data_IF_166361317549
#
_entry.id   IF_166361317549
#
_cell.length_a   1.000
_cell.length_b   1.000
_cell.length_c   1.000
_cell.angle_alpha   90.00
_cell.angle_beta   90.00
_cell.angle_gamma   90.00
#
_symmetry.space_group_name_H-M   'P 1'
#
loop_
_entity.id
_entity.type
_entity.pdbx_description
1 polymer ?
#
# COMPACT_ATOMS: atom_id res chain seq x y z
N UNK A 1 27.41 34.61 19.14
CA UNK A 1 28.04 35.67 18.13
C UNK A 1 27.23 34.83 16.98
N UNK A 2 26.04 36.00 16.80
CA UNK A 2 25.26 35.21 15.43
C UNK A 2 25.39 35.64 14.57
N UNK A 3 25.30 34.29 13.87
CA UNK A 3 25.49 34.33 12.19
C UNK A 3 24.39 35.04 11.50
N UNK A 4 25.17 36.22 10.99
CA UNK A 4 24.49 37.35 9.81
C UNK A 4 23.65 36.69 8.90
N UNK A 5 22.59 36.46 8.90
CA UNK A 5 21.08 36.19 7.99
C UNK A 5 21.61 37.30 6.74
N UNK A 6 22.00 36.59 5.91
CA UNK A 6 21.68 37.14 4.26
C UNK A 6 21.15 37.40 4.06
N UNK A 7 19.91 38.34 3.33
CA UNK A 7 18.95 38.29 3.07
C UNK A 7 19.14 37.46 1.35
N UNK A 8 17.71 36.57 1.28
CA UNK A 8 17.71 35.59 0.08
C UNK A 8 16.85 36.72 -1.00
N UNK A 9 17.37 37.74 -1.01
CA UNK A 9 17.24 38.70 -2.35
C UNK A 9 18.32 38.84 -2.94
N UNK A 10 19.77 37.87 -2.71
CA UNK A 10 20.62 38.10 -3.36
C UNK A 10 21.20 37.13 -3.88
N UNK A 11 20.59 35.58 -3.83
CA UNK A 11 21.18 34.19 -3.98
C UNK A 11 21.52 33.88 -5.44
N UNK A 12 22.08 33.52 -5.81
CA UNK A 12 22.21 33.26 -7.67
C UNK A 12 21.72 31.52 -7.56
N UNK A 13 21.10 31.37 -8.61
CA UNK A 13 20.26 30.45 -8.67
C UNK A 13 21.40 28.90 -8.15
N UNK A 14 23.05 28.34 -8.24
CA UNK A 14 23.24 27.33 -7.96
C UNK A 14 23.39 27.53 -6.44
N UNK A 15 23.12 28.66 -5.49
CA UNK A 15 22.53 28.12 -4.12
C UNK A 15 21.44 27.73 -3.62
N UNK A 16 20.29 27.93 -4.59
CA UNK A 16 19.00 27.53 -4.36
C UNK A 16 18.63 26.09 -4.61
N UNK A 17 19.63 26.16 -5.50
CA UNK A 17 19.57 24.29 -5.57
C UNK A 17 20.48 23.36 -4.41
N UNK A 18 21.04 23.77 -3.75
CA UNK A 18 21.95 23.38 -2.61
C UNK A 18 20.78 23.51 -0.99
N UNK A 19 20.12 24.45 -1.51
CA UNK A 19 18.58 24.74 -0.32
C UNK A 19 17.83 23.86 -0.65
N UNK A 20 17.32 23.43 -1.28
CA UNK A 20 16.55 22.20 -2.05
C UNK A 20 16.87 21.06 -1.65
N UNK A 21 18.16 20.83 -1.76
CA UNK A 21 18.62 19.22 -1.44
C UNK A 21 18.51 19.30 0.08
N UNK A 22 18.89 20.92 1.14
CA UNK A 22 18.54 20.31 2.61
C UNK A 22 16.83 20.49 2.88
N UNK A 23 15.98 20.96 2.07
CA UNK A 23 14.63 20.84 2.96
C UNK A 23 14.56 19.11 1.92
N UNK A 24 14.58 18.82 1.11
CA UNK A 24 14.57 17.41 0.60
C UNK A 24 14.80 16.51 1.94
N UNK A 25 16.41 16.67 2.36
CA UNK A 25 16.68 16.09 3.30
C UNK A 25 15.98 16.27 4.61
N UNK A 26 15.91 17.45 5.27
CA UNK A 26 14.95 17.86 6.40
C UNK A 26 13.52 16.99 6.18
N UNK A 27 12.29 16.74 5.39
CA UNK A 27 11.73 16.63 4.77
C UNK A 27 11.62 14.82 5.22
N UNK A 28 12.97 14.43 4.85
CA UNK A 28 13.41 12.78 5.13
C UNK A 28 13.79 12.50 6.67
N UNK A 29 14.53 13.70 7.21
CA UNK A 29 14.84 13.47 8.59
C UNK A 29 13.76 13.09 9.26
N UNK A 30 12.48 14.47 9.29
CA UNK A 30 11.45 14.57 9.91
C UNK A 30 10.21 13.88 10.25
N UNK A 31 10.12 12.57 11.18
CA UNK A 31 9.03 11.69 10.89
C UNK A 31 7.71 11.75 10.42
N UNK A 32 7.25 13.27 11.59
CA UNK A 32 5.95 13.42 10.96
C UNK A 32 5.67 14.07 9.93
N UNK A 33 6.43 14.81 9.40
CA UNK A 33 6.58 15.38 7.62
C UNK A 33 6.69 14.22 6.47
N UNK A 34 7.39 13.00 7.10
CA UNK A 34 7.49 11.95 6.09
C UNK A 34 6.47 11.02 6.33
N UNK A 35 5.88 11.10 7.50
CA UNK A 35 4.70 10.24 7.84
C UNK A 35 3.34 11.03 6.88
N UNK A 36 3.26 12.38 7.05
CA UNK A 36 2.15 12.98 6.58
C UNK A 36 2.24 13.01 4.68
N UNK A 37 3.49 13.05 4.57
CA UNK A 37 3.39 12.74 2.44
C UNK A 37 3.29 11.43 2.61
N UNK A 38 3.72 10.85 2.83
CA UNK A 38 3.38 9.47 3.21
C UNK A 38 1.84 8.80 2.93
N UNK A 39 0.81 9.63 3.97
CA UNK A 39 -0.47 9.32 3.70
C UNK A 39 -0.66 9.97 2.74
N UNK A 40 -0.38 11.02 2.55
CA UNK A 40 -1.13 11.86 0.86
C UNK A 40 -0.42 11.21 -0.59
N UNK A 41 1.01 10.46 -0.43
CA UNK A 41 0.93 9.65 -1.63
C UNK A 41 0.35 8.69 -1.56
N UNK A 42 -0.16 8.02 -0.94
CA UNK A 42 -0.72 6.52 -0.85
C UNK A 42 -2.29 7.01 -1.10
N UNK A 43 -2.94 7.87 -0.35
CA UNK A 43 -4.03 8.30 -0.93
C UNK A 43 -4.30 9.16 -2.33
N UNK A 44 -3.63 9.65 -2.60
CA UNK A 44 -3.19 10.20 -4.59
C UNK A 44 -3.29 8.86 -5.29
N UNK A 45 -2.17 8.21 -5.04
CA UNK A 45 -1.90 7.07 -5.99
C UNK A 45 -3.19 6.02 -6.07
N UNK A 46 -4.05 5.44 -4.80
CA UNK A 46 -4.93 4.90 -4.70
C UNK A 46 -6.58 5.40 -5.68
N UNK A 47 -6.34 7.30 -5.53
CA UNK A 47 -7.27 7.94 -6.03
C UNK A 47 -7.36 7.98 -7.50
N UNK A 48 -6.01 8.43 -8.25
CA UNK A 48 -5.56 8.65 -9.09
C UNK A 48 -4.45 8.65 -9.67
N UNK A 49 -3.81 7.27 -9.20
CA UNK A 49 -3.14 6.40 -10.46
C UNK A 49 -1.07 6.84 -9.80
N UNK A 50 -0.39 6.67 -10.88
CA UNK A 50 1.10 7.26 -10.24
C UNK A 50 1.11 8.20 -10.48
N UNK A 51 1.77 9.36 -9.76
CA UNK A 51 2.06 10.58 -9.32
C UNK A 51 3.36 10.91 -8.54
N UNK A 52 3.55 12.52 -8.24
CA UNK A 52 4.37 12.66 -6.96
C UNK A 52 3.71 13.87 -6.46
N UNK A 53 3.98 13.51 -5.08
CA UNK A 53 3.48 14.31 -3.89
C UNK A 53 4.14 15.95 -4.23
N UNK A 54 3.89 17.00 -5.01
CA UNK A 54 3.93 18.27 -5.01
C UNK A 54 4.03 19.09 -3.60
N UNK A 55 5.10 19.65 -3.12
CA UNK A 55 5.20 20.24 -2.07
C UNK A 55 5.72 21.92 -2.39
N UNK A 56 4.58 22.82 -2.35
CA UNK A 56 5.38 24.33 -2.97
C UNK A 56 4.70 25.14 -1.86
N UNK A 57 6.71 25.96 -2.10
CA UNK A 57 6.88 27.10 -1.20
C UNK A 57 6.26 28.37 -1.87
N UNK A 58 5.91 29.36 -1.56
CA UNK A 58 5.44 30.71 -2.46
C UNK A 58 6.28 31.77 -2.34
N UNK A 59 7.51 31.41 -1.71
CA UNK A 59 8.99 32.42 -1.39
C UNK A 59 9.89 31.30 -0.08
N UNK A 60 11.42 31.67 -0.72
CA UNK A 60 12.42 31.50 0.16
C UNK A 60 11.87 31.25 1.47
N UNK A 61 11.39 32.09 2.45
CA UNK A 61 11.63 32.42 3.39
C UNK A 61 10.43 31.71 3.88
N UNK A 62 9.30 31.06 3.22
CA UNK A 62 8.56 30.10 4.02
C UNK A 62 9.27 28.79 3.97
N UNK A 63 9.90 28.32 2.95
CA UNK A 63 11.02 27.51 2.76
C UNK A 63 11.46 27.00 4.46
N UNK A 64 12.51 28.21 4.59
CA UNK A 64 13.16 28.20 5.56
C UNK A 64 12.45 28.38 6.72
N UNK A 65 11.28 28.96 6.84
CA UNK A 65 10.41 28.42 8.35
C UNK A 65 9.79 26.97 8.38
N UNK A 66 10.11 26.04 7.49
CA UNK A 66 9.87 25.04 7.64
C UNK A 66 11.23 24.34 8.21
N UNK A 67 12.52 24.66 8.11
CA UNK A 67 13.54 24.14 8.27
C UNK A 67 13.36 24.10 10.25
N UNK A 68 13.11 25.00 10.67
CA UNK A 68 12.76 25.84 12.04
C UNK A 68 11.45 24.89 12.55
N UNK A 69 10.66 25.10 12.09
CA UNK A 69 8.91 25.00 12.59
C UNK A 69 8.27 23.35 12.06
N UNK A 70 9.31 22.38 10.83
CA UNK A 70 8.95 21.12 10.40
C UNK A 70 7.55 20.86 9.86
N UNK A 71 6.81 20.48 9.95
CA UNK A 71 5.52 19.90 9.45
C UNK A 71 4.56 20.91 9.91
N UNK A 72 4.36 21.76 10.69
CA UNK A 72 3.42 23.08 10.84
C UNK A 72 3.81 24.46 9.89
N UNK A 73 5.04 24.27 9.65
CA UNK A 73 5.69 25.39 8.40
C UNK A 73 5.64 24.71 6.81
N UNK A 74 4.62 23.83 6.98
CA UNK A 74 5.25 23.12 5.33
C UNK A 74 4.75 23.10 4.14
N UNK A 75 4.88 24.00 3.23
CA UNK A 75 4.26 24.42 2.16
C UNK A 75 3.22 24.01 1.56
N UNK A 76 2.36 23.97 0.26
CA UNK A 76 1.16 23.82 -0.01
C UNK A 76 1.64 22.27 -0.39
N UNK A 77 1.17 21.22 0.16
CA UNK A 77 0.93 19.59 -0.10
C UNK A 77 -0.21 19.25 -1.34
N UNK A 78 -0.02 18.98 -2.36
CA UNK A 78 -0.99 18.33 -3.35
C UNK A 78 -0.25 17.16 -4.27
N UNK A 79 -0.98 16.19 -4.34
CA UNK A 79 -0.33 14.80 -5.38
C UNK A 79 -1.13 15.17 -6.31
N UNK A 80 0.04 15.33 -7.51
CA UNK A 80 -0.11 15.18 -8.86
C UNK A 80 0.23 14.13 -9.58
N UNK A 81 -0.92 13.61 -10.93
CA UNK A 81 -0.74 12.63 -11.56
C UNK A 81 0.47 12.43 -12.33
N UNK A 82 1.28 11.46 -12.89
CA UNK A 82 2.30 12.24 -13.94
C UNK A 82 1.89 12.50 -14.81
N UNK A 83 0.56 12.15 -15.85
CA UNK A 83 -0.03 13.14 -16.98
C UNK A 83 0.06 14.56 -16.37
N UNK A 84 -0.26 14.83 -15.74
CA UNK A 84 -0.86 16.57 -14.63
C UNK A 84 0.46 17.26 -15.14
N UNK A 85 1.92 16.67 -15.40
CA UNK A 85 2.93 17.34 -14.32
C UNK A 85 3.09 18.59 -15.64
N UNK A 86 3.75 19.66 -15.84
CA UNK A 86 3.79 20.64 -16.42
C UNK A 86 5.46 20.51 -17.03
N UNK A 87 5.57 20.48 -18.11
CA UNK A 87 7.07 20.57 -18.74
C UNK A 87 7.82 22.27 -17.86
N UNK A 88 6.84 23.11 -18.06
CA UNK A 88 6.73 24.72 -18.49
C UNK A 88 7.60 24.90 -16.81
N UNK A 89 7.07 24.36 -15.80
CA UNK A 89 6.91 24.83 -14.22
C UNK A 89 8.35 24.28 -13.84
N UNK A 90 9.16 23.21 -14.98
CA UNK A 90 10.30 22.69 -14.45
C UNK A 90 11.43 22.42 -15.09
N UNK A 91 11.16 22.37 -16.45
CA UNK A 91 12.40 22.35 -17.45
C UNK A 91 12.22 21.18 -17.66
N UNK A 92 12.56 20.72 -18.82
CA UNK A 92 12.47 19.04 -20.05
C UNK A 92 13.20 17.98 -19.16
N UNK A 93 14.23 18.49 -18.49
CA UNK A 93 15.07 17.44 -18.26
C UNK A 93 14.82 16.84 -16.96
N UNK A 94 14.21 17.84 -15.97
CA UNK A 94 13.52 17.41 -14.27
C UNK A 94 12.32 16.97 -15.04
N UNK A 95 11.40 17.19 -15.60
CA UNK A 95 9.98 16.26 -16.31
C UNK A 95 10.19 14.79 -16.67
N UNK A 96 11.69 14.53 -17.38
CA UNK A 96 11.85 13.67 -17.59
C UNK A 96 12.23 12.87 -16.67
N UNK A 97 13.06 13.06 -15.79
CA UNK A 97 13.29 12.15 -14.31
C UNK A 97 11.95 11.91 -13.94
N UNK A 98 11.49 13.06 -13.06
CA UNK A 98 10.21 12.91 -12.39
C UNK A 98 9.18 12.40 -13.16
N UNK A 99 9.00 12.33 -14.07
CA UNK A 99 8.00 11.04 -15.13
C UNK A 99 8.63 9.83 -14.97
N UNK A 100 9.87 9.49 -15.27
CA UNK A 100 10.55 8.48 -15.04
C UNK A 100 10.25 7.69 -13.42
N UNK A 101 10.62 8.41 -12.67
CA UNK A 101 10.43 8.41 -11.32
C UNK A 101 9.11 8.02 -11.07
N UNK A 102 7.65 8.82 -11.03
CA UNK A 102 6.56 8.51 -10.92
C UNK A 102 5.93 6.91 -12.20
N UNK A 103 6.80 6.87 -13.32
CA UNK A 103 6.38 5.38 -13.58
C UNK A 103 6.62 3.98 -13.00
N UNK A 104 8.13 4.18 -12.63
CA UNK A 104 9.13 2.93 -11.87
C UNK A 104 8.96 2.88 -10.42
N UNK A 105 8.72 3.76 -9.82
CA UNK A 105 8.37 3.41 -8.45
C UNK A 105 7.13 2.25 -7.77
N UNK A 106 7.56 1.95 -6.61
CA UNK A 106 6.83 0.88 -5.90
C UNK A 106 5.92 1.55 -5.62
N UNK A 107 4.55 1.96 -5.26
CA UNK A 107 3.95 2.92 -4.30
C UNK A 107 3.59 2.13 -3.01
N UNK A 108 4.14 0.69 -2.70
CA UNK A 108 3.57 0.38 -1.58
C UNK A 108 4.76 0.32 -0.95
N UNK A 109 6.27 0.98 -0.75
CA UNK A 109 7.49 1.01 -0.78
C UNK A 109 8.09 2.22 -0.57
N UNK A 110 7.53 3.49 -1.50
CA UNK A 110 8.21 4.69 -1.62
C UNK A 110 7.00 5.94 -2.48
N UNK A 111 7.83 6.65 -2.13
CA UNK A 111 6.87 8.10 -2.59
C UNK A 111 7.82 8.64 -3.47
N UNK A 112 7.14 9.42 -4.48
CA UNK A 112 8.28 10.35 -5.08
C UNK A 112 7.52 11.74 -4.98
N UNK A 113 8.30 12.44 -4.38
CA UNK A 113 8.47 13.72 -3.94
C UNK A 113 8.86 14.71 -4.90
N UNK A 114 8.33 15.74 -5.13
CA UNK A 114 8.65 17.31 -6.01
C UNK A 114 8.32 18.40 -5.27
N UNK A 115 9.11 18.64 -4.96
CA UNK A 115 9.58 20.28 -4.18
C UNK A 115 9.53 21.22 -5.35
N UNK A 116 9.45 22.34 -4.81
CA UNK A 116 9.21 23.86 -6.24
C UNK A 116 8.89 25.08 -4.61
N UNK A 117 9.93 26.20 -5.20
CA UNK A 117 9.90 27.07 -4.51
C UNK A 117 9.83 28.63 -5.43
N UNK A 118 9.14 28.90 -5.08
CA UNK A 118 9.02 30.49 -6.36
C UNK A 118 9.85 31.31 -5.63
N UNK A 119 10.72 31.97 -6.33
CA UNK A 119 11.89 32.81 -6.02
C UNK A 119 11.56 34.22 -7.52
N UNK A 120 11.69 35.19 -6.74
CA UNK A 120 11.83 36.32 -7.66
C UNK A 120 13.81 37.14 -8.30
N UNK A 121 13.20 36.87 -9.31
CA UNK A 121 14.68 37.12 -10.26
C UNK A 121 14.87 38.32 -11.21
N UNK A 122 15.62 39.28 -10.79
CA UNK A 122 15.79 39.80 -11.68
C UNK A 122 16.65 39.73 -13.07
N UNK A 123 15.72 40.19 -14.17
CA UNK A 123 16.37 40.07 -15.48
C UNK A 123 17.12 41.49 -15.76
N UNK A 124 18.01 41.70 -16.58
CA UNK A 124 18.59 42.35 -16.51
C UNK A 124 17.83 43.14 -18.59
N UNK A 125 16.82 44.01 -17.89
CA UNK A 125 16.26 44.30 -19.35
C UNK A 125 17.54 45.84 -19.58
N UNK A 126 17.49 46.12 -20.96
CA UNK A 126 17.94 47.57 -21.28
C UNK A 126 16.95 48.60 -20.67
N UNK A 127 16.85 48.63 -19.39
CA UNK A 127 16.10 50.04 -18.80
C UNK A 127 15.21 49.43 -17.56
N UNK A 128 14.35 49.57 -17.40
CA UNK A 128 13.98 49.19 -15.55
C UNK A 128 13.78 47.82 -15.27
N UNK A 129 14.35 47.64 -14.23
CA UNK A 129 14.39 46.54 -13.77
C UNK A 129 13.14 45.43 -13.40
N UNK A 130 13.28 44.30 -14.82
CA UNK A 130 11.97 43.43 -14.51
C UNK A 130 12.50 42.26 -13.61
N UNK A 131 11.19 42.03 -12.87
CA UNK A 131 11.51 41.01 -11.57
C UNK A 131 10.51 40.44 -12.15
N UNK A 132 11.48 39.31 -12.49
CA UNK A 132 10.37 37.76 -12.72
C UNK A 132 10.01 36.82 -11.66
N UNK A 133 8.94 36.21 -11.63
CA UNK A 133 8.63 34.74 -10.81
C UNK A 133 9.17 33.62 -11.52
N UNK A 134 10.63 32.68 -11.34
CA UNK A 134 10.38 31.74 -11.72
C UNK A 134 10.18 30.93 -10.62
N UNK A 135 9.98 29.69 -11.10
CA UNK A 135 10.08 27.98 -10.15
C UNK A 135 11.45 27.63 -9.97
N UNK A 136 11.85 27.44 -9.17
CA UNK A 136 13.08 26.88 -8.86
C UNK A 136 12.82 24.84 -8.32
N UNK A 137 13.01 24.30 -9.08
CA UNK A 137 12.71 22.80 -8.59
C UNK A 137 13.27 21.85 -8.13
N UNK A 138 12.88 20.04 -7.68
CA UNK A 138 13.76 19.12 -7.64
C UNK A 138 12.94 17.98 -6.98
N UNK A 139 12.95 16.89 -7.97
CA UNK A 139 12.75 15.87 -7.23
C UNK A 139 13.13 14.33 -6.88
N UNK A 140 12.59 13.82 -5.52
CA UNK A 140 13.16 13.10 -4.98
C UNK A 140 12.18 11.49 -4.57
N UNK A 141 12.96 10.63 -5.02
CA UNK A 141 12.60 9.16 -4.68
C UNK A 141 12.91 9.13 -3.20
N UNK A 142 11.68 8.73 -2.45
CA UNK A 142 12.20 7.91 -0.77
C UNK A 142 11.21 7.17 -0.33
N UNK A 143 11.65 6.33 0.45
CA UNK A 143 10.65 5.51 1.13
C UNK A 143 9.71 6.12 1.93
N UNK A 144 8.09 5.51 1.88
CA UNK A 144 7.39 5.55 2.97
C UNK A 144 7.40 5.86 4.73
N UNK A 145 6.61 6.46 5.29
CA UNK A 145 7.09 6.45 6.86
C UNK A 145 6.64 5.08 7.11
N UNK A 146 7.59 4.58 7.70
CA UNK A 146 6.80 2.77 9.30
C UNK A 146 5.88 2.97 9.46
N UNK A 147 5.53 4.24 10.03
CA UNK A 147 4.08 4.35 11.00
C UNK A 147 2.91 4.72 10.35
N UNK A 148 3.21 4.23 8.62
CA UNK A 148 1.53 4.65 7.97
C UNK A 148 1.10 3.14 7.99
N UNK A 149 0.37 2.97 9.19
CA UNK A 149 -0.51 2.18 9.19
C UNK A 149 -1.52 2.03 7.83
N UNK A 150 -1.28 1.49 6.47
CA UNK A 150 -1.83 1.26 5.38
C UNK A 150 -3.18 0.13 6.26
N UNK A 151 -4.45 0.13 6.17
CA UNK A 151 -5.20 -0.70 6.19
C UNK A 151 -4.94 -1.84 5.51
N UNK A 152 -3.79 -2.98 6.46
CA UNK A 152 -3.46 -4.01 5.58
C UNK A 152 -3.59 -4.24 4.31
N UNK A 153 -2.94 -4.22 3.39
CA UNK A 153 -3.15 -5.10 2.32
C UNK A 153 -1.92 -6.09 2.68
N UNK A 154 -2.05 -6.88 3.08
CA UNK A 154 -1.29 -8.05 3.38
C UNK A 154 -0.13 -8.20 2.58
N UNK A 155 1.37 -8.28 3.02
CA UNK A 155 2.26 -8.32 2.39
C UNK A 155 2.02 -9.68 1.76
N UNK A 156 2.44 -9.90 0.35
CA UNK A 156 2.54 -10.97 -0.58
C UNK A 156 2.13 -12.30 -0.34
N UNK A 157 1.54 -12.54 0.86
CA UNK A 157 1.28 -13.98 0.96
C UNK A 157 0.17 -13.86 1.14
N UNK A 158 -0.94 -14.06 -0.26
CA UNK A 158 -2.39 -14.52 0.48
C UNK A 158 -2.95 -15.09 2.00
N UNK A 159 -4.20 -14.24 2.39
CA UNK A 159 -4.53 -14.80 3.74
C UNK A 159 -5.02 -16.66 3.73
N UNK A 160 -4.12 -17.40 3.97
CA UNK A 160 -4.55 -18.64 4.06
C UNK A 160 -5.46 -19.32 4.91
N UNK A 161 -6.57 -19.25 4.66
CA UNK A 161 -7.67 -19.71 5.49
C UNK A 161 -7.64 -21.97 5.28
N UNK A 162 -7.41 -22.13 6.64
CA UNK A 162 -7.91 -23.83 6.38
C UNK A 162 -8.98 -24.06 7.06
N UNK A 163 -9.46 -24.75 6.39
CA UNK A 163 -11.11 -25.25 6.80
C UNK A 163 -10.49 -27.05 7.53
N UNK A 164 -10.48 -27.17 8.76
CA UNK A 164 -10.63 -28.57 8.68
C UNK A 164 -11.43 -28.88 10.16
N UNK A 165 -11.02 -30.48 10.10
CA UNK A 165 -12.00 -30.65 11.45
C UNK A 165 -11.80 -31.74 12.21
N UNK A 166 -11.42 -32.10 13.34
CA UNK A 166 -10.52 -32.97 14.13
C UNK A 166 -11.32 -34.94 13.63
N UNK A 167 -10.66 -35.73 13.70
CA UNK A 167 -10.85 -37.05 13.22
C UNK A 167 -11.88 -37.39 14.30
N UNK A 168 -13.02 -38.26 13.16
CA UNK A 168 -14.13 -38.56 13.73
C UNK A 168 -13.90 -40.47 13.97
N UNK A 169 -13.09 -40.69 14.54
CA UNK A 169 -12.76 -42.12 14.28
C UNK A 169 -13.21 -42.82 15.59
N UNK A 170 -13.74 -41.86 16.69
CA UNK A 170 -14.28 -42.20 17.87
C UNK A 170 -15.86 -42.75 17.95
N UNK A 171 -16.42 -42.49 16.77
CA UNK A 171 -18.13 -42.22 17.03
C UNK A 171 -18.88 -43.15 16.23
N UNK A 172 -19.85 -43.12 16.39
CA UNK A 172 -21.09 -44.54 15.48
C UNK A 172 -21.29 -43.84 14.53
N UNK A 173 -21.36 -44.68 13.39
CA UNK A 173 -21.72 -44.39 11.65
C UNK A 173 -23.01 -43.13 11.65
N UNK A 174 -24.09 -43.35 12.41
CA UNK A 174 -25.25 -42.12 12.21
C UNK A 174 -24.24 -41.19 12.20
N UNK A 175 -23.90 -40.87 13.54
CA UNK A 175 -23.08 -39.61 14.19
C UNK A 175 -21.86 -39.27 13.19
N UNK A 176 -21.22 -40.49 12.86
CA UNK A 176 -20.22 -40.05 11.68
C UNK A 176 -20.40 -39.29 10.31
N UNK A 177 -22.11 -39.79 9.94
CA UNK A 177 -22.42 -39.10 8.88
C UNK A 177 -23.18 -37.76 9.00
N UNK A 178 -23.66 -37.61 10.38
CA UNK A 178 -24.46 -36.08 10.64
C UNK A 178 -23.26 -35.08 10.38
N UNK A 179 -22.15 -35.75 11.22
CA UNK A 179 -21.22 -34.38 11.02
C UNK A 179 -20.48 -34.42 9.76
N UNK A 180 -20.02 -34.98 9.05
CA UNK A 180 -19.56 -35.05 7.90
C UNK A 180 -20.39 -34.30 6.90
N UNK A 181 -22.28 -34.27 7.04
CA UNK A 181 -22.88 -33.21 6.62
C UNK A 181 -22.79 -32.08 6.94
N UNK A 182 -23.08 -31.72 8.22
CA UNK A 182 -22.29 -30.82 9.20
C UNK A 182 -21.44 -29.86 8.75
N UNK A 183 -20.24 -30.44 8.73
CA UNK A 183 -18.81 -30.00 8.25
C UNK A 183 -19.03 -29.42 6.45
N UNK A 184 -19.00 -30.03 5.35
CA UNK A 184 -20.01 -29.35 4.17
C UNK A 184 -20.98 -27.96 4.75
N UNK A 185 -22.08 -28.34 5.22
CA UNK A 185 -22.56 -26.83 4.79
C UNK A 185 -21.65 -25.72 6.12
N UNK A 186 -20.92 -25.97 6.81
CA UNK A 186 -19.92 -25.05 7.45
C UNK A 186 -18.89 -24.72 6.81
N UNK A 187 -18.27 -25.19 6.09
CA UNK A 187 -17.01 -25.41 4.65
C UNK A 187 -18.16 -24.22 3.93
N UNK A 188 -19.03 -24.35 3.56
CA UNK A 188 -20.02 -23.24 2.41
C UNK A 188 -20.40 -22.00 3.34
N UNK A 189 -20.79 -22.28 4.66
CA UNK A 189 -20.73 -20.76 5.56
C UNK A 189 -19.86 -20.34 5.65
N UNK A 190 -18.44 -20.55 5.46
CA UNK A 190 -17.14 -20.10 6.00
C UNK A 190 -16.81 -19.70 4.73
N UNK A 191 -17.08 -20.06 3.48
CA UNK A 191 -16.76 -19.47 2.33
C UNK A 191 -17.64 -18.17 1.48
N UNK A 192 -19.05 -18.44 1.86
CA UNK A 192 -19.94 -17.61 1.69
C UNK A 192 -19.60 -16.32 2.50
N UNK A 193 -19.40 -16.59 3.91
CA UNK A 193 -19.02 -15.21 4.15
C UNK A 193 -18.08 -14.29 3.43
N UNK A 194 -17.59 -14.66 2.71
CA UNK A 194 -16.39 -13.70 1.78
C UNK A 194 -17.01 -13.68 0.23
N UNK A 195 -18.41 -14.01 0.11
CA UNK A 195 -19.17 -13.83 -1.13
C UNK A 195 -18.34 -15.00 -1.93
N UNK A 196 -17.77 -16.31 -1.90
CA UNK A 196 -17.31 -17.10 -2.45
C UNK A 196 -18.56 -18.58 -2.17
N UNK A 197 -19.28 -18.59 -3.49
CA UNK A 197 -20.00 -20.03 -3.46
C UNK A 197 -19.58 -21.12 -4.28
N UNK A 198 -19.32 -22.33 -3.52
CA UNK A 198 -18.68 -23.04 -4.22
C UNK A 198 -19.73 -23.83 -4.48
N UNK A 199 -20.98 -24.14 -5.02
CA UNK A 199 -22.03 -24.79 -6.15
C UNK A 199 -21.83 -23.74 -7.43
N UNK A 200 -21.60 -22.47 -7.27
CA UNK A 200 -21.50 -21.69 -8.79
C UNK A 200 -20.01 -21.54 -9.20
N UNK A 201 -19.19 -21.18 -8.42
CA UNK A 201 -17.71 -20.97 -8.66
C UNK A 201 -16.96 -22.26 -8.60
N UNK A 202 -16.94 -23.25 -7.95
CA UNK A 202 -16.36 -24.62 -7.70
C UNK A 202 -17.15 -26.25 -7.54
N UNK A 203 -17.92 -26.50 -8.53
CA UNK A 203 -19.15 -27.42 -8.81
C UNK A 203 -18.45 -28.48 -8.39
N UNK A 204 -17.20 -29.06 -9.02
CA UNK A 204 -16.34 -30.18 -8.98
C UNK A 204 -15.76 -30.56 -7.83
N UNK A 205 -15.67 -29.42 -6.75
CA UNK A 205 -15.54 -29.77 -5.00
C UNK A 205 -16.59 -29.66 -4.42
N UNK A 206 -17.79 -29.06 -4.80
CA UNK A 206 -19.14 -29.09 -4.35
C UNK A 206 -19.35 -30.58 -4.12
N UNK A 207 -19.47 -30.95 -5.73
CA UNK A 207 -19.45 -32.61 -5.55
C UNK A 207 -18.76 -33.88 -4.22
N UNK A 208 -17.57 -33.43 -5.04
CA UNK A 208 -16.40 -34.15 -4.22
C UNK A 208 -16.65 -33.97 -2.60
N UNK A 209 -17.04 -32.86 -2.24
CA UNK A 209 -17.69 -32.91 -0.68
C UNK A 209 -18.67 -33.72 -0.42
N UNK A 210 -20.23 -33.77 -1.28
CA UNK A 210 -20.97 -34.16 -1.25
C UNK A 210 -20.90 -35.76 -1.52
N UNK A 211 -20.18 -36.13 -1.95
CA UNK A 211 -19.61 -37.89 -2.30
C UNK A 211 -19.32 -37.75 -1.00
N UNK A 212 -18.31 -37.39 -0.33
CA UNK A 212 -17.57 -37.35 0.99
C UNK A 212 -19.03 -37.64 2.22
N UNK A 213 -20.10 -37.20 2.51
CA UNK A 213 -20.58 -37.13 3.10
C UNK A 213 -21.54 -37.96 2.89
N UNK A 214 -21.90 -38.38 1.50
CA UNK A 214 -22.88 -39.47 1.37
C UNK A 214 -22.07 -40.93 1.87
N UNK A 215 -21.20 -40.47 2.05
CA UNK A 215 -20.33 -42.51 2.06
C UNK A 215 -19.83 -43.24 0.90
N UNK A 216 -19.72 -42.23 -0.30
CA UNK A 216 -19.54 -42.56 -1.31
C UNK A 216 -17.28 -42.62 -1.06
N UNK A 217 -17.23 -41.56 -0.60
CA UNK A 217 -15.84 -41.89 -0.54
C UNK A 217 -15.39 -41.45 1.01
N UNK A 218 -14.29 -42.76 1.51
CA UNK A 218 -14.04 -43.09 2.97
C UNK A 218 -12.94 -41.88 3.60
N UNK A 219 -12.47 -41.25 2.12
CA UNK A 219 -11.70 -40.16 3.07
C UNK A 219 -11.13 -38.98 2.28
N UNK A 220 -11.17 -38.55 2.67
CA UNK A 220 -11.41 -36.49 1.74
C UNK A 220 -10.17 -36.37 1.21
N UNK A 221 -9.73 -36.04 0.02
CA UNK A 221 -8.40 -35.78 -0.33
C UNK A 221 -8.00 -33.87 0.21
N UNK A 222 -7.13 -33.39 0.76
CA UNK A 222 -7.26 -32.07 0.93
C UNK A 222 -7.01 -31.38 -0.63
N UNK A 223 -7.86 -30.63 -0.13
CA UNK A 223 -7.89 -29.17 -1.87
C UNK A 223 -7.46 -27.90 -1.64
N UNK A 224 -6.42 -27.29 -2.58
CA UNK A 224 -6.28 -25.89 -2.48
C UNK A 224 -7.17 -25.25 -3.35
N UNK A 225 -7.25 -24.05 -3.09
CA UNK A 225 -7.99 -23.41 -3.90
C UNK A 225 -7.92 -22.13 -3.96
N UNK A 226 -8.09 -20.97 -4.89
CA UNK A 226 -7.20 -19.68 -4.60
C UNK A 226 -8.65 -18.13 -5.17
N UNK A 227 -10.05 -18.51 -4.27
CA UNK A 227 -11.08 -17.60 -4.27
C UNK A 227 -10.72 -16.42 -4.54
N UNK A 228 -11.83 -15.32 -5.00
CA UNK A 228 -11.75 -14.08 -4.39
C UNK A 228 -12.65 -13.55 -3.55
N UNK A 229 -12.25 -12.71 -2.41
CA UNK A 229 -12.76 -11.94 -1.54
C UNK A 229 -14.06 -11.13 -1.99
N UNK A 230 -15.02 -11.18 -2.19
CA UNK A 230 -15.83 -10.30 -2.53
C UNK A 230 -16.06 -9.14 -1.95
N UNK A 231 -15.76 -9.11 -0.64
CA UNK A 231 -15.53 -8.18 0.27
C UNK A 231 -14.29 -7.34 -0.08
N UNK A 232 -13.41 -8.08 0.15
CA UNK A 232 -11.70 -7.30 0.04
C UNK A 232 -11.54 -7.17 -1.72
N UNK A 233 -12.40 -7.40 -2.21
CA UNK A 233 -12.04 -7.68 -3.94
C UNK A 233 -10.07 -8.29 -4.10
N UNK A 234 -9.91 -8.92 -2.76
CA UNK A 234 -8.62 -9.81 -3.10
C UNK A 234 -8.49 -11.25 -3.11
N UNK A 235 -7.86 -12.07 -4.03
CA UNK A 235 -7.35 -13.41 -3.50
C UNK A 235 -7.04 -14.16 -2.57
N UNK A 236 -7.60 -14.93 -1.83
CA UNK A 236 -7.07 -15.43 -0.76
C UNK A 236 -6.78 -17.67 -1.07
N UNK A 237 -6.02 -18.24 -0.21
CA UNK A 237 -5.72 -18.58 -0.09
C UNK A 237 -6.43 -20.23 0.63
N UNK A 238 -7.29 -20.86 0.21
CA UNK A 238 -8.49 -21.69 0.94
C UNK A 238 -7.75 -23.84 1.09
N UNK A 239 -7.54 -23.82 2.30
CA UNK A 239 -6.97 -25.17 2.28
C UNK A 239 -8.74 -25.97 2.49
N UNK A 240 -9.08 -26.75 1.87
CA UNK A 240 -9.83 -27.69 2.60
C UNK A 240 -10.20 -29.07 2.93
N UNK A 241 -9.20 -29.08 4.52
CA UNK A 241 -8.57 -30.47 4.51
C UNK A 241 -9.49 -30.95 5.89
N UNK A 242 -10.68 -31.72 5.26
CA UNK A 242 -11.47 -32.81 6.44
C UNK A 242 -10.48 -34.09 7.10
N UNK A 243 -10.61 -34.06 8.38
CA UNK A 243 -10.01 -35.10 9.02
C UNK A 243 -8.30 -34.72 8.97
N UNK A 244 -7.61 -33.40 9.66
CA UNK A 244 -6.81 -33.54 9.14
C UNK A 244 -5.55 -34.08 10.32
N UNK A 245 -4.59 -34.90 10.10
CA UNK A 245 -3.47 -35.00 11.30
C UNK A 245 -2.46 -33.90 11.85
N UNK A 246 -2.83 -33.60 13.34
CA UNK A 246 -2.31 -32.17 14.05
C UNK A 246 -0.97 -31.82 13.68
N UNK A 247 -0.32 -32.47 12.92
CA UNK A 247 1.51 -32.34 12.90
C UNK A 247 1.76 -31.95 11.38
N UNK A 248 0.40 -32.10 10.45
CA UNK A 248 0.33 -31.77 8.98
C UNK A 248 -0.40 -30.53 9.10
N UNK A 249 -1.18 -29.90 10.46
CA UNK A 249 -1.24 -28.60 10.74
C UNK A 249 -0.32 -27.42 10.74
N UNK A 250 0.25 -27.85 11.95
CA UNK A 250 1.39 -27.45 12.23
C UNK A 250 2.47 -26.99 11.20
N UNK A 251 2.91 -27.89 10.32
CA UNK A 251 3.24 -27.68 9.23
C UNK A 251 3.52 -26.32 8.45
N UNK A 252 1.53 -26.64 8.34
CA UNK A 252 1.59 -25.15 7.16
C UNK A 252 1.58 -23.99 8.10
N UNK A 253 1.45 -24.40 9.47
CA UNK A 253 1.22 -22.46 10.14
C UNK A 253 2.47 -22.32 10.83
N UNK A 254 3.61 -23.51 10.68
CA UNK A 254 5.14 -22.90 10.78
C UNK A 254 5.97 -21.91 9.28
N UNK A 255 5.23 -21.73 8.36
CA UNK A 255 5.70 -21.65 7.17
C UNK A 255 5.82 -20.07 6.88
N UNK A 256 5.51 -19.37 8.08
CA UNK A 256 5.44 -17.93 7.98
C UNK A 256 4.24 -17.14 6.76
N UNK A 257 3.52 -18.08 7.07
CA UNK A 257 2.40 -17.51 6.49
C UNK A 257 1.10 -16.85 6.88
N UNK A 258 0.28 -16.02 7.26
CA UNK A 258 -0.64 -15.68 7.86
C UNK A 258 -1.82 -16.96 7.51
N UNK A 259 -1.87 -17.42 8.54
CA UNK A 259 -2.76 -18.51 8.41
C UNK A 259 -3.96 -18.24 9.35
N UNK A 260 -5.40 -18.53 8.98
CA UNK A 260 -6.35 -19.06 9.54
C UNK A 260 -7.15 -20.09 9.67
N UNK A 261 -7.21 -20.82 10.40
CA UNK A 261 -7.41 -22.02 10.54
C UNK A 261 -8.77 -22.11 11.04
N UNK A 262 -10.09 -23.28 10.79
CA UNK A 262 -11.28 -23.40 11.44
C UNK A 262 -11.92 -24.43 11.31
N UNK A 263 -11.87 -24.77 12.50
CA UNK A 263 -12.63 -26.19 12.72
C UNK A 263 -13.88 -26.11 12.71
N UNK A 264 -14.57 -26.63 11.33
CA UNK A 264 -15.97 -26.66 11.03
C UNK A 264 -16.87 -27.56 11.64
N UNK A 265 -16.45 -28.30 12.53
CA UNK A 265 -17.56 -28.68 13.91
C UNK A 265 -18.05 -27.63 14.46
N UNK A 266 -17.07 -26.89 14.86
CA UNK A 266 -17.15 -25.41 15.60
C UNK A 266 -17.31 -24.38 15.48
N UNK A 267 -17.53 -24.10 14.07
CA UNK A 267 -17.52 -22.90 13.65
C UNK A 267 -19.54 -22.41 13.70
N UNK A 268 -19.83 -21.76 14.76
CA UNK A 268 -21.02 -20.81 14.66
C UNK A 268 -21.37 -19.88 13.73
#
# INVERSE_FOLDING_TARGET
MSPKFLKFVDLPEPKLFSHLATYQAAIKEEKETLHHLSLIARRGYLSQGPGAVKCFFPCPENAEKFLDGGLSELGELTYVRWPDLLPSEMGPQLYSELVAMCKGYNPDSKLVLYVSVCVVSETPASGAVKWERQLVSRCAKMRLSRDICVPEKDQDNPETLILTCNSLDALSEDRVKELKEMSINNVQKQLRLRGVSLRRQHPVIFKQLCAYANGSCDKFTPITVYPKDVNTGKSFMCIIMLEADPDSLRQVESAGVKVRTVDVLCAD
#
